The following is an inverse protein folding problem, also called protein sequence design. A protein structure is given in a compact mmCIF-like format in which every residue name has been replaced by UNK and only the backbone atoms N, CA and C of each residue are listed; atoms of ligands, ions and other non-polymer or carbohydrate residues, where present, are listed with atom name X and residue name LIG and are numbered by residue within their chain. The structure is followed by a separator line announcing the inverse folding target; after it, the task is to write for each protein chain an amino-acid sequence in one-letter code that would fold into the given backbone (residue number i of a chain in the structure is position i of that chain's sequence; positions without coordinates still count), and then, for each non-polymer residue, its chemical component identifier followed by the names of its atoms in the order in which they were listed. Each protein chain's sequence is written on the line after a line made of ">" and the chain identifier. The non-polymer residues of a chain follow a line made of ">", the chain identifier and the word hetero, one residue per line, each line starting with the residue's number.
data_IF_022323103220
#
_entry.id   IF_022323103220
#
_cell.length_a   1.000
_cell.length_b   1.000
_cell.length_c   1.000
_cell.angle_alpha   90.00
_cell.angle_beta   90.00
_cell.angle_gamma   90.00
#
_symmetry.space_group_name_H-M   'P 1'
#
loop_
_entity.id
_entity.type
_entity.pdbx_description
1 polymer ?
#
# COMPACT_ATOMS: atom_id res chain seq x y z
N UNK A 1 -44.15 -24.67 -21.95
CA UNK A 1 -45.05 -23.83 -22.54
C UNK A 1 -46.18 -23.98 -21.32
N UNK A 2 -46.69 -22.89 -20.67
CA UNK A 2 -47.09 -22.80 -19.07
C UNK A 2 -46.70 -22.82 -17.82
N UNK A 3 -46.66 -22.04 -16.62
CA UNK A 3 -46.91 -21.07 -16.63
C UNK A 3 -46.14 -20.81 -15.02
N UNK A 4 -45.19 -20.04 -14.91
CA UNK A 4 -45.18 -18.43 -13.85
C UNK A 4 -46.71 -18.66 -13.09
N UNK A 5 -47.07 -18.88 -12.47
CA UNK A 5 -47.72 -18.34 -10.95
C UNK A 5 -47.99 -19.05 -9.69
N UNK A 6 -46.82 -19.88 -9.14
CA UNK A 6 -47.05 -19.85 -7.57
C UNK A 6 -46.46 -20.13 -6.97
N UNK A 7 -45.13 -19.14 -6.86
CA UNK A 7 -44.18 -18.79 -5.28
C UNK A 7 -44.55 -17.37 -5.01
N UNK A 8 -46.02 -16.59 -5.08
CA UNK A 8 -46.07 -15.28 -4.72
C UNK A 8 -46.57 -15.40 -3.11
N UNK A 9 -45.95 -15.88 -2.27
CA UNK A 9 -46.41 -15.39 -0.59
C UNK A 9 -45.37 -15.28 -0.16
N UNK A 10 -45.76 -14.41 0.58
CA UNK A 10 -44.34 -13.71 1.72
C UNK A 10 -43.34 -12.88 1.19
N UNK A 11 -43.55 -11.98 0.67
CA UNK A 11 -42.58 -10.77 0.58
C UNK A 11 -43.67 -9.65 1.65
N UNK A 12 -43.26 -9.40 2.96
CA UNK A 12 -43.18 -8.05 3.86
C UNK A 12 -43.50 -6.96 2.68
N UNK A 13 -44.74 -6.13 2.70
CA UNK A 13 -44.90 -5.08 2.05
C UNK A 13 -43.90 -4.18 2.00
N UNK A 14 -43.05 -3.86 1.23
CA UNK A 14 -42.27 -2.48 0.88
C UNK A 14 -42.78 -1.60 1.14
N UNK A 15 -43.82 -1.38 1.48
CA UNK A 15 -44.08 0.18 1.67
C UNK A 15 -44.06 0.81 2.82
N UNK A 16 -43.60 0.57 4.15
CA UNK A 16 -42.97 0.74 5.31
C UNK A 16 -41.83 1.08 5.48
N UNK A 17 -40.66 0.28 5.05
CA UNK A 17 -39.57 0.92 5.48
C UNK A 17 -39.25 2.26 4.53
N UNK A 18 -39.72 2.80 4.01
CA UNK A 18 -39.26 4.19 3.44
C UNK A 18 -40.04 5.63 4.17
N UNK A 19 -40.32 4.92 5.26
CA UNK A 19 -40.86 6.60 5.95
C UNK A 19 -39.98 6.36 7.05
N UNK A 20 -38.85 5.21 7.38
CA UNK A 20 -38.28 5.76 8.55
C UNK A 20 -36.99 6.73 8.32
N UNK A 21 -36.52 6.92 6.69
CA UNK A 21 -35.43 7.73 6.32
C UNK A 21 -35.94 9.29 6.20
N UNK A 22 -36.44 9.60 7.39
CA UNK A 22 -36.97 10.62 7.40
C UNK A 22 -36.02 11.45 8.67
N UNK A 23 -34.84 11.80 8.04
CA UNK A 23 -33.70 12.23 8.83
C UNK A 23 -34.46 13.35 9.56
N UNK A 24 -34.53 13.17 10.85
CA UNK A 24 -34.75 13.63 11.87
C UNK A 24 -33.75 15.69 11.65
N UNK A 25 -34.26 16.86 11.60
CA UNK A 25 -33.15 18.05 11.24
C UNK A 25 -32.77 18.45 12.44
N UNK A 26 -33.07 17.46 13.73
CA UNK A 26 -32.60 18.13 15.13
C UNK A 26 -32.36 17.07 15.93
N UNK A 27 -31.83 15.86 15.22
CA UNK A 27 -30.01 15.12 16.09
C UNK A 27 -29.44 15.70 15.46
N UNK A 28 -28.55 16.31 16.56
CA UNK A 28 -27.32 16.97 16.84
C UNK A 28 -25.83 15.62 16.64
N UNK A 29 -26.81 14.64 15.71
CA UNK A 29 -25.73 13.35 15.23
C UNK A 29 -24.36 13.84 14.52
N UNK A 30 -23.31 14.61 15.06
CA UNK A 30 -21.98 14.58 14.58
C UNK A 30 -21.67 13.21 13.90
N UNK A 31 -21.01 13.36 12.84
CA UNK A 31 -20.70 12.07 11.98
C UNK A 31 -19.34 12.14 12.10
N UNK A 32 -18.50 11.41 13.40
CA UNK A 32 -17.47 11.14 13.50
C UNK A 32 -16.52 10.12 12.56
N UNK A 33 -17.28 9.12 11.82
CA UNK A 33 -16.84 8.16 11.14
C UNK A 33 -17.71 8.06 9.67
N UNK A 34 -16.77 8.71 8.53
CA UNK A 34 -17.49 9.03 7.50
C UNK A 34 -17.54 7.31 6.96
N UNK A 35 -18.74 6.52 6.59
CA UNK A 35 -19.21 5.45 6.25
C UNK A 35 -19.29 5.65 4.47
N UNK A 36 -19.25 4.72 3.86
CA UNK A 36 -19.14 4.42 2.17
C UNK A 36 -20.88 5.17 1.81
N UNK A 37 -21.75 5.35 2.58
CA UNK A 37 -23.46 5.46 2.27
C UNK A 37 -23.41 7.62 1.94
N UNK A 38 -22.05 7.78 2.92
CA UNK A 38 -22.48 9.46 2.92
C UNK A 38 -21.31 9.96 1.61
N UNK A 39 -20.52 9.33 0.93
CA UNK A 39 -19.82 9.38 -0.33
C UNK A 39 -19.93 9.51 -1.72
N UNK A 40 -19.84 10.18 -2.52
CA UNK A 40 -19.98 9.99 -4.06
C UNK A 40 -18.98 8.66 -4.55
N UNK A 41 -19.67 7.14 -4.73
CA UNK A 41 -17.96 6.67 -5.24
C UNK A 41 -17.98 6.75 -6.38
N UNK A 42 -18.60 7.46 -7.22
CA UNK A 42 -18.14 8.07 -8.97
C UNK A 42 -17.31 9.08 -8.47
N UNK A 43 -17.45 9.99 -7.72
CA UNK A 43 -16.19 11.20 -7.69
C UNK A 43 -15.01 10.30 -6.89
N UNK A 44 -15.05 9.82 -5.37
CA UNK A 44 -14.18 9.33 -4.50
C UNK A 44 -13.12 8.35 -5.26
N UNK A 45 -13.11 7.37 -5.99
CA UNK A 45 -12.86 6.56 -6.53
C UNK A 45 -11.80 7.05 -7.86
N UNK A 46 -11.96 8.37 -8.64
CA UNK A 46 -10.95 8.39 -9.86
C UNK A 46 -10.04 8.95 -8.86
N UNK A 47 -10.77 9.95 -7.99
CA UNK A 47 -9.91 10.92 -7.75
C UNK A 47 -9.05 10.27 -5.84
N UNK A 48 -9.06 9.35 -5.75
CA UNK A 48 -8.45 8.79 -5.03
C UNK A 48 -6.98 7.79 -5.71
N UNK A 49 -7.23 7.21 -6.99
CA UNK A 49 -6.90 6.82 -7.96
C UNK A 49 -5.71 7.58 -8.36
N UNK A 50 -5.99 8.53 -8.99
CA UNK A 50 -5.07 9.94 -9.17
C UNK A 50 -4.29 10.39 -8.34
N UNK A 51 -4.37 10.80 -7.06
CA UNK A 51 -3.53 11.17 -6.11
C UNK A 51 -2.81 9.75 -5.64
N UNK A 52 -3.35 8.65 -5.29
CA UNK A 52 -2.15 7.36 -4.97
C UNK A 52 -1.38 7.52 -5.71
N UNK A 53 -1.85 8.02 -6.80
CA UNK A 53 -0.50 7.21 -8.55
C UNK A 53 0.20 8.73 -8.80
N UNK A 54 0.49 9.84 -8.23
CA UNK A 54 0.82 10.46 -8.02
C UNK A 54 1.58 10.79 -7.11
N UNK A 55 1.68 10.14 -5.77
CA UNK A 55 2.38 10.00 -4.55
C UNK A 55 3.59 8.80 -5.22
N UNK A 56 2.92 7.75 -5.59
CA UNK A 56 3.69 6.25 -6.17
C UNK A 56 4.92 6.67 -7.06
N UNK A 57 4.43 7.86 -8.02
CA UNK A 57 5.19 8.32 -9.19
C UNK A 57 6.49 9.28 -8.32
N UNK A 58 6.33 10.33 -7.41
CA UNK A 58 6.88 11.48 -6.51
C UNK A 58 8.12 9.72 -5.44
N UNK A 59 7.38 8.60 -4.75
CA UNK A 59 7.97 7.73 -4.16
C UNK A 59 8.97 6.78 -5.01
N UNK A 60 8.73 6.67 -5.87
CA UNK A 60 9.24 5.60 -7.17
C UNK A 60 10.43 5.25 -7.58
N UNK A 61 11.45 6.69 -7.47
CA UNK A 61 12.71 6.40 -7.69
C UNK A 61 13.54 6.08 -6.17
N UNK A 62 12.74 6.26 -5.26
CA UNK A 62 12.70 5.27 -3.77
C UNK A 62 12.98 3.90 -4.14
N UNK A 63 11.99 3.17 -4.54
CA UNK A 63 11.68 2.26 -4.24
C UNK A 63 12.10 1.09 -5.66
N UNK A 64 12.73 1.94 -6.52
CA UNK A 64 13.92 1.35 -7.48
C UNK A 64 15.10 0.91 -6.84
N UNK A 65 15.79 2.27 -6.26
CA UNK A 65 17.35 2.12 -4.60
C UNK A 65 16.77 0.97 -3.95
N UNK A 66 15.65 0.73 -3.25
CA UNK A 66 14.98 -0.03 -2.20
C UNK A 66 15.51 -1.91 -3.08
N UNK A 67 15.08 -1.78 -3.92
CA UNK A 67 14.80 -2.85 -4.63
C UNK A 67 15.90 -3.47 -5.35
N UNK A 68 16.84 -2.81 -5.70
CA UNK A 68 18.32 -3.24 -5.77
C UNK A 68 19.26 -2.92 -5.16
N UNK A 69 18.94 -2.34 -3.82
CA UNK A 69 19.89 -2.56 -2.67
C UNK A 69 19.19 -3.95 -1.99
N UNK A 70 18.14 -4.11 -1.93
CA UNK A 70 17.67 -5.34 -1.03
C UNK A 70 17.85 -6.70 -1.86
N UNK A 71 18.14 -6.91 -3.55
CA UNK A 71 18.69 -8.04 -4.09
C UNK A 71 20.30 -7.99 -3.84
N UNK A 72 21.09 -7.16 -4.32
CA UNK A 72 22.21 -7.54 -3.77
C UNK A 72 22.58 -8.57 -2.88
N UNK A 73 23.82 -9.17 -3.21
CA UNK A 73 24.23 -10.52 -2.57
C UNK A 73 25.51 -9.28 -1.78
N UNK A 74 25.47 -9.09 -0.58
CA UNK A 74 27.27 -8.65 0.50
C UNK A 74 27.95 -7.63 -0.51
N UNK A 75 27.12 -6.19 -0.47
CA UNK A 75 27.48 -4.98 -0.17
C UNK A 75 28.28 -5.10 -1.49
N UNK A 76 28.54 -5.43 -3.12
CA UNK A 76 29.28 -5.88 -3.84
C UNK A 76 29.29 -4.59 -4.74
N UNK A 77 27.80 -3.79 -4.94
CA UNK A 77 27.40 -3.00 -5.92
C UNK A 77 27.40 -1.99 -5.21
N UNK A 78 26.74 -1.56 -4.20
CA UNK A 78 26.54 -0.10 -3.34
C UNK A 78 26.73 -0.55 -2.46
N UNK A 79 27.18 0.65 -1.61
CA UNK A 79 27.95 0.95 0.26
C UNK A 79 26.57 1.33 0.58
N UNK A 80 25.65 2.31 0.24
CA UNK A 80 24.07 2.48 0.60
C UNK A 80 23.67 3.36 -0.02
N UNK A 81 21.90 3.65 0.39
CA UNK A 81 21.65 4.36 -0.24
C UNK A 81 21.93 5.67 -1.00
N UNK A 82 22.47 6.56 -0.43
CA UNK A 82 23.10 7.70 -1.48
C UNK A 82 23.33 7.40 -2.68
N UNK A 83 25.06 6.25 -2.34
CA UNK A 83 25.46 6.02 -3.08
C UNK A 83 25.02 5.44 -4.20
N UNK A 84 23.74 4.16 -4.44
CA UNK A 84 22.86 3.82 -5.19
C UNK A 84 22.57 5.03 -5.73
N UNK A 85 21.84 5.40 -5.31
CA UNK A 85 20.80 6.46 -5.79
C UNK A 85 21.84 7.59 -7.01
N UNK A 86 22.94 7.79 -6.57
CA UNK A 86 24.26 8.79 -7.42
C UNK A 86 24.66 7.47 -8.69
N UNK A 87 24.97 6.77 -8.24
CA UNK A 87 25.47 5.78 -9.11
C UNK A 87 24.46 5.59 -9.99
N UNK A 88 23.23 5.16 -10.01
CA UNK A 88 22.57 4.92 -10.73
C UNK A 88 21.74 6.03 -11.56
N UNK A 89 21.69 6.90 -11.30
CA UNK A 89 21.52 8.40 -12.16
C UNK A 89 22.90 8.82 -13.28
N UNK A 90 24.48 8.75 -12.42
CA UNK A 90 25.35 8.95 -13.29
C UNK A 90 25.07 7.38 -14.38
N UNK A 91 25.20 6.48 -14.18
CA UNK A 91 25.61 5.17 -14.86
C UNK A 91 24.60 4.78 -15.97
N UNK A 92 23.16 5.18 -15.77
CA UNK A 92 22.15 4.72 -16.16
C UNK A 92 21.09 6.00 -16.94
N UNK A 93 21.42 6.73 -16.23
CA UNK A 93 20.25 7.96 -16.47
C UNK A 93 19.02 8.07 -15.45
N UNK A 94 18.64 9.20 -15.37
CA UNK A 94 17.08 9.47 -14.80
C UNK A 94 16.40 8.93 -15.61
N UNK A 95 15.70 8.11 -16.32
CA UNK A 95 14.77 7.08 -16.75
C UNK A 95 15.05 5.52 -16.14
N UNK A 96 16.10 5.10 -15.94
CA UNK A 96 16.33 3.82 -15.09
C UNK A 96 15.28 3.91 -13.47
N UNK A 97 14.95 5.34 -13.13
CA UNK A 97 14.40 5.36 -11.62
C UNK A 97 13.19 5.14 -11.87
N UNK A 98 12.81 5.30 -12.89
CA UNK A 98 11.10 4.78 -13.45
C UNK A 98 10.94 3.61 -14.36
N UNK A 99 11.98 2.40 -14.42
CA UNK A 99 11.41 1.15 -14.38
C UNK A 99 10.95 0.48 -14.26
N UNK A 100 9.86 -0.07 -14.81
CA UNK A 100 8.71 -0.97 -13.98
C UNK A 100 7.51 0.23 -13.66
N UNK A 101 7.52 0.80 -13.18
CA UNK A 101 6.54 2.01 -13.33
C UNK A 101 5.17 1.96 -14.19
N UNK A 102 5.26 1.39 -15.10
CA UNK A 102 3.69 1.26 -16.00
C UNK A 102 3.60 -0.09 -16.06
N UNK A 103 4.23 -0.71 -15.31
CA UNK A 103 3.36 -2.37 -15.19
C UNK A 103 2.86 -2.40 -13.77
N UNK A 104 3.30 -1.43 -12.91
CA UNK A 104 2.58 -1.28 -11.25
C UNK A 104 1.36 -0.13 -11.49
N UNK A 105 1.34 0.69 -12.36
CA UNK A 105 0.02 1.49 -12.73
C UNK A 105 -1.73 0.64 -12.36
N UNK A 106 -1.25 -1.04 -13.12
CA UNK A 106 -2.86 -1.33 -12.78
C UNK A 106 -2.93 -1.77 -11.65
N UNK A 107 -1.84 -1.83 -10.84
CA UNK A 107 -1.96 -2.48 -9.31
C UNK A 107 -2.97 -1.34 -8.49
N UNK A 108 -3.39 0.17 -9.13
CA UNK A 108 -4.34 0.95 -8.29
C UNK A 108 -6.23 0.22 -8.32
N UNK A 109 -5.80 -0.59 -9.55
CA UNK A 109 -6.97 -0.91 -9.54
C UNK A 109 -7.35 -2.28 -8.28
N UNK A 110 -6.20 -3.16 -8.02
CA UNK A 110 -6.14 -3.77 -6.90
C UNK A 110 -6.53 -3.10 -5.68
N UNK A 111 -6.07 -1.56 -5.26
CA UNK A 111 -6.56 -1.16 -3.82
C UNK A 111 -8.35 -1.21 -4.15
N UNK A 112 -9.18 -0.71 -5.14
CA UNK A 112 -10.60 -0.95 -4.92
C UNK A 112 -10.82 -2.19 -4.19
N UNK A 113 -9.99 -3.45 -4.93
CA UNK A 113 -10.53 -4.95 -4.28
C UNK A 113 -10.24 -4.94 -2.93
N UNK A 114 -9.01 -4.33 -2.38
CA UNK A 114 -8.23 -4.21 -1.11
C UNK A 114 -9.85 -2.76 -0.06
N UNK A 115 -9.74 -2.46 -0.24
CA UNK A 115 -11.08 -1.38 0.46
C UNK A 115 -12.84 -2.36 0.27
N UNK A 116 -12.64 -2.87 -0.87
CA UNK A 116 -14.17 -3.41 -1.03
C UNK A 116 -14.09 -4.73 0.34
N UNK A 117 -12.91 -5.25 0.54
CA UNK A 117 -12.77 -6.40 1.26
C UNK A 117 -12.49 -6.05 2.75
N UNK A 118 -11.47 -5.30 3.13
CA UNK A 118 -11.34 -4.20 4.35
C UNK A 118 -12.92 -4.04 4.92
N UNK A 119 -13.88 -3.19 4.18
CA UNK A 119 -15.19 -2.83 4.70
C UNK A 119 -15.89 -3.93 4.75
N UNK A 120 -16.09 -5.16 3.60
CA UNK A 120 -16.66 -6.41 4.14
C UNK A 120 -16.42 -7.00 5.21
N UNK A 121 -15.43 -7.22 5.43
CA UNK A 121 -14.81 -7.75 6.89
C UNK A 121 -15.20 -7.17 8.20
N UNK A 122 -14.75 -5.97 7.84
CA UNK A 122 -15.00 -4.53 9.04
C UNK A 122 -16.45 -4.85 9.26
N UNK A 123 -17.24 -4.57 8.79
CA UNK A 123 -19.26 -4.74 8.58
C UNK A 123 -19.16 -6.58 9.87
N UNK A 124 -18.55 -7.67 8.98
CA UNK A 124 -18.57 -8.69 9.68
C UNK A 124 -18.42 -8.52 11.37
N UNK A 125 -16.91 -8.03 11.55
CA UNK A 125 -16.65 -8.10 12.68
C UNK A 125 -17.24 -7.49 13.41
N UNK A 126 -18.37 -5.91 13.41
CA UNK A 126 -18.33 -5.54 14.16
C UNK A 126 -19.71 -5.74 14.65
N UNK A 127 -20.63 -6.59 13.72
CA UNK A 127 -21.87 -6.71 13.87
C UNK A 127 -21.87 -8.61 14.47
N UNK A 128 -21.33 -9.30 13.72
CA UNK A 128 -21.08 -10.57 14.59
C UNK A 128 -20.35 -11.06 15.78
N UNK A 129 -19.19 -10.55 15.73
CA UNK A 129 -18.08 -10.76 16.94
C UNK A 129 -17.96 -9.50 18.12
N UNK A 130 -18.81 -8.87 17.85
CA UNK A 130 -19.07 -7.85 18.88
C UNK A 130 -17.60 -6.48 19.62
N UNK A 131 -16.63 -7.14 18.75
CA UNK A 131 -14.82 -6.56 18.86
C UNK A 131 -15.14 -4.98 18.48
N UNK A 132 -15.10 -3.97 19.70
CA UNK A 132 -15.29 -3.20 20.04
C UNK A 132 -14.13 -1.91 19.41
N UNK A 133 -12.97 -2.83 19.54
CA UNK A 133 -11.87 -2.27 19.95
C UNK A 133 -10.91 -2.04 17.97
N UNK A 134 -11.26 -0.40 17.91
CA UNK A 134 -11.19 0.02 16.76
C UNK A 134 -9.40 -0.29 15.93
N UNK A 135 -8.75 -0.45 16.52
CA UNK A 135 -7.36 -1.12 16.14
C UNK A 135 -7.38 -2.17 15.92
N UNK A 136 -8.04 -3.50 16.71
CA UNK A 136 -8.32 -4.84 16.26
C UNK A 136 -8.94 -5.25 15.05
N UNK A 137 -10.14 -4.16 15.47
CA UNK A 137 -11.14 -4.78 13.79
C UNK A 137 -10.48 -4.37 12.67
N UNK A 138 -9.55 -2.81 12.71
CA UNK A 138 -8.60 -2.30 11.45
C UNK A 138 -7.68 -3.43 11.19
N UNK A 139 -6.91 -3.82 11.67
CA UNK A 139 -5.70 -4.96 12.12
C UNK A 139 -6.16 -6.43 11.13
N UNK A 140 -7.24 -7.05 11.50
CA UNK A 140 -8.12 -7.96 10.90
C UNK A 140 -8.73 -7.93 9.42
N UNK A 141 -9.02 -6.52 9.51
CA UNK A 141 -10.07 -6.49 8.24
C UNK A 141 -8.89 -6.04 7.05
N UNK A 142 -7.80 -5.34 7.60
CA UNK A 142 -6.46 -4.95 6.92
C UNK A 142 -5.76 -6.59 6.24
N UNK A 143 -5.67 -7.38 7.35
CA UNK A 143 -4.86 -8.57 7.05
C UNK A 143 -5.08 -9.41 6.02
N UNK A 144 -6.37 -9.31 6.28
CA UNK A 144 -7.30 -10.21 5.28
C UNK A 144 -8.01 -9.75 3.99
N UNK A 145 -7.95 -8.54 3.74
CA UNK A 145 -7.93 -7.78 2.52
C UNK A 145 -6.59 -7.72 1.76
N UNK A 146 -5.20 -7.56 2.40
CA UNK A 146 -4.00 -7.78 1.85
C UNK A 146 -3.76 -8.76 0.91
N UNK A 147 -4.09 -9.97 1.36
CA UNK A 147 -4.21 -11.25 1.05
C UNK A 147 -4.75 -11.38 -0.45
N UNK A 148 -6.00 -10.26 -0.73
CA UNK A 148 -6.56 -10.04 -1.78
C UNK A 148 -5.80 -9.48 -2.58
N UNK A 149 -5.66 -8.41 -2.19
CA UNK A 149 -4.57 -7.42 -2.74
C UNK A 149 -3.04 -8.30 -3.48
N UNK A 150 -2.92 -9.33 -2.39
CA UNK A 150 -1.40 -9.10 -2.93
C UNK A 150 -1.63 -10.52 -4.05
N UNK A 151 -2.29 -10.93 -4.41
CA UNK A 151 -2.96 -12.15 -5.34
C UNK A 151 -2.70 -11.32 -6.84
N UNK A 152 -3.44 -10.22 -6.83
CA UNK A 152 -3.73 -9.36 -7.91
C UNK A 152 -2.25 -8.79 -8.37
N UNK A 153 -1.23 -8.09 -7.08
CA UNK A 153 -0.04 -7.72 -7.42
C UNK A 153 1.33 -8.27 -7.38
N UNK A 154 1.14 -9.24 -7.24
CA UNK A 154 2.07 -10.43 -7.19
C UNK A 154 3.20 -10.50 -8.25
N UNK A 155 2.11 -10.46 -9.69
CA UNK A 155 2.67 -10.77 -11.25
C UNK A 155 2.98 -9.56 -11.56
N UNK A 156 2.39 -8.60 -10.98
CA UNK A 156 3.09 -7.15 -11.89
C UNK A 156 4.68 -6.84 -11.20
N UNK A 157 4.19 -7.08 -9.70
CA UNK A 157 5.74 -6.81 -8.58
C UNK A 157 6.78 -7.59 -8.89
N UNK A 158 6.51 -8.70 -9.92
CA UNK A 158 7.50 -9.98 -10.44
C UNK A 158 7.89 -9.06 -11.65
N UNK A 159 6.99 -9.08 -12.63
CA UNK A 159 7.63 -8.40 -13.69
C UNK A 159 8.23 -6.64 -13.37
N UNK A 160 7.77 -5.91 -12.78
CA UNK A 160 8.76 -5.06 -12.11
C UNK A 160 9.73 -4.86 -11.19
N UNK A 161 10.02 -6.26 -10.77
CA UNK A 161 11.67 -6.07 -10.50
C UNK A 161 12.21 -6.77 -11.03
N UNK A 162 11.90 -7.45 -12.55
CA UNK A 162 12.75 -7.92 -13.53
C UNK A 162 13.19 -6.80 -14.55
N UNK A 163 12.22 -5.93 -14.56
CA UNK A 163 12.55 -4.78 -15.26
C UNK A 163 13.31 -3.71 -14.45
N UNK A 164 13.37 -3.54 -13.32
CA UNK A 164 14.44 -2.66 -12.38
C UNK A 164 15.73 -2.98 -12.14
N UNK A 165 16.22 -4.12 -12.46
CA UNK A 165 17.05 -4.70 -12.26
C UNK A 165 17.88 -5.15 -14.04
N UNK A 166 16.93 -4.89 -14.77
CA UNK A 166 17.69 -5.31 -16.04
C UNK A 166 18.76 -5.06 -16.91
N UNK A 167 19.19 -3.65 -16.53
CA UNK A 167 20.53 -2.86 -17.39
C UNK A 167 21.55 -3.87 -16.54
N UNK A 168 21.39 -4.14 -15.54
CA UNK A 168 22.56 -4.50 -14.57
C UNK A 168 22.39 -6.31 -14.26
N UNK A 169 21.87 -6.84 -14.34
CA UNK A 169 21.16 -7.95 -13.64
C UNK A 169 22.31 -9.19 -13.41
N UNK A 170 22.84 -9.45 -13.90
CA UNK A 170 24.07 -10.17 -13.81
C UNK A 170 24.79 -9.64 -12.42
N UNK A 171 24.90 -8.32 -12.41
CA UNK A 171 25.39 -8.37 -10.89
C UNK A 171 24.47 -8.67 -9.29
N UNK A 172 23.27 -8.77 -9.60
CA UNK A 172 22.03 -9.00 -8.56
C UNK A 172 21.40 -10.59 -9.01
N UNK A 173 21.63 -11.01 -9.49
CA UNK A 173 21.44 -12.59 -9.80
C UNK A 173 22.85 -13.23 -9.58
N UNK A 174 22.40 -14.12 -8.32
CA UNK A 174 23.47 -14.72 -8.02
C UNK A 174 23.85 -16.06 -9.35
N UNK A 175 25.69 -16.00 -9.06
CA UNK A 175 25.89 -17.09 -9.88
C UNK A 175 25.15 -18.63 -10.15
N UNK A 176 24.18 -18.53 -10.00
CA UNK A 176 22.80 -19.73 -10.27
C UNK A 176 22.37 -19.84 -11.82
N UNK A 177 23.14 -20.62 -12.47
CA UNK A 177 22.52 -20.63 -14.21
C UNK A 177 21.03 -20.56 -14.32
N UNK A 178 20.07 -21.07 -13.43
CA UNK A 178 18.18 -20.67 -13.42
C UNK A 178 18.23 -19.16 -12.97
N UNK A 179 19.08 -18.34 -12.10
CA UNK A 179 18.52 -17.07 -12.19
C UNK A 179 19.25 -16.09 -13.36
N UNK A 180 19.44 -16.66 -14.55
CA UNK A 180 20.05 -15.58 -15.22
C UNK A 180 19.44 -16.07 -16.10
N UNK A 181 18.68 -16.83 -16.53
CA UNK A 181 17.63 -17.70 -17.28
C UNK A 181 16.75 -16.86 -17.98
N UNK A 182 15.79 -15.78 -17.31
CA UNK A 182 14.80 -14.99 -17.49
C UNK A 182 15.60 -14.01 -18.41
N UNK A 183 16.57 -13.10 -17.79
CA UNK A 183 17.57 -11.98 -18.50
C UNK A 183 18.03 -12.40 -19.57
N UNK A 184 18.62 -13.51 -19.42
CA UNK A 184 19.35 -14.04 -20.50
C UNK A 184 18.71 -14.54 -22.21
N UNK A 185 17.23 -14.81 -21.81
CA UNK A 185 15.86 -14.77 -22.58
C UNK A 185 15.69 -13.81 -23.56
N UNK A 186 15.54 -12.90 -22.43
CA UNK A 186 15.13 -11.47 -23.10
C UNK A 186 16.25 -10.90 -23.59
N UNK A 187 17.48 -11.34 -23.34
CA UNK A 187 18.95 -10.55 -23.93
C UNK A 187 18.63 -11.15 -25.65
N UNK A 188 18.55 -12.23 -25.86
CA UNK A 188 18.45 -13.40 -26.78
C UNK A 188 17.13 -13.29 -27.82
N UNK A 189 16.22 -12.76 -26.93
CA UNK A 189 14.74 -12.39 -27.66
C UNK A 189 15.09 -11.26 -28.70
N UNK A 190 15.11 -11.65 -30.15
CA UNK A 190 15.33 -10.14 -31.38
C UNK A 190 13.89 -9.50 -31.31
N UNK A 191 12.95 -9.48 -30.48
CA UNK A 191 11.87 -8.25 -30.01
C UNK A 191 12.07 -7.01 -29.70
N UNK A 192 13.24 -6.32 -30.07
CA UNK A 192 13.20 -5.12 -30.10
C UNK A 192 12.06 -4.30 -29.82
N UNK A 193 11.26 -4.15 -30.64
CA UNK A 193 9.76 -3.34 -31.11
C UNK A 193 8.94 -3.57 -30.05
N UNK A 194 9.17 -4.90 -29.48
CA UNK A 194 7.99 -4.79 -27.94
C UNK A 194 8.34 -4.20 -26.99
N UNK A 195 7.04 -3.77 -26.03
CA UNK A 195 7.84 -3.13 -24.44
C UNK A 195 8.06 -4.46 -24.04
N UNK A 196 9.62 -3.66 -23.25
CA UNK A 196 9.94 -4.59 -22.12
C UNK A 196 9.54 -5.31 -20.91
N UNK A 197 8.02 -4.68 -20.53
CA UNK A 197 7.41 -5.64 -19.83
C UNK A 197 6.74 -6.87 -20.41
N UNK A 198 6.13 -6.65 -21.74
CA UNK A 198 5.93 -7.70 -22.38
C UNK A 198 7.26 -9.13 -22.40
N UNK A 199 8.18 -8.54 -22.97
CA UNK A 199 8.96 -9.32 -23.66
C UNK A 199 9.62 -10.17 -22.05
N UNK A 200 9.47 -9.40 -20.58
CA UNK A 200 9.88 -10.08 -19.52
C UNK A 200 8.55 -11.55 -19.26
N UNK A 201 7.62 -10.79 -19.21
CA UNK A 201 6.40 -11.73 -18.84
C UNK A 201 6.34 -12.93 -19.44
N UNK A 202 6.53 -12.58 -21.23
CA UNK A 202 6.72 -13.92 -21.87
C UNK A 202 7.78 -14.62 -20.68
N UNK A 203 9.08 -14.66 -20.78
CA UNK A 203 9.87 -14.75 -20.73
C UNK A 203 9.99 -15.69 -19.62
N UNK A 204 9.14 -15.10 -18.79
CA UNK A 204 8.74 -15.79 -17.41
C UNK A 204 7.65 -16.79 -17.72
N UNK A 205 7.02 -16.78 -18.42
CA UNK A 205 5.97 -17.83 -19.28
C UNK A 205 5.97 -18.82 -19.80
N UNK A 206 7.51 -18.78 -20.57
CA UNK A 206 8.08 -19.98 -21.11
C UNK A 206 8.94 -20.68 -20.38
N UNK A 207 10.05 -19.91 -19.23
CA UNK A 207 10.41 -20.49 -18.35
C UNK A 207 9.59 -21.88 -17.00
N UNK A 208 8.86 -21.07 -16.31
CA UNK A 208 7.87 -21.38 -15.43
C UNK A 208 7.07 -21.79 -15.43
N UNK A 209 5.94 -20.91 -16.43
CA UNK A 209 4.96 -21.00 -16.82
C UNK A 209 3.97 -20.49 -16.08
N UNK A 210 2.93 -20.42 -15.46
CA UNK A 210 2.04 -19.29 -14.73
C UNK A 210 2.63 -19.58 -13.41
N UNK A 211 3.15 -20.04 -13.11
CA UNK A 211 3.64 -20.59 -11.28
C UNK A 211 5.01 -19.87 -11.19
N UNK A 212 5.39 -19.07 -12.20
CA UNK A 212 6.29 -18.50 -12.28
C UNK A 212 5.81 -17.09 -11.80
N UNK A 213 4.69 -16.20 -12.36
CA UNK A 213 3.78 -15.12 -11.39
C UNK A 213 3.67 -14.89 -10.15
N UNK A 214 3.29 -16.48 -9.54
CA UNK A 214 3.02 -16.03 -8.55
C UNK A 214 4.08 -17.23 -7.06
N UNK A 215 5.47 -17.16 -8.00
CA UNK A 215 6.43 -17.12 -7.34
C UNK A 215 6.64 -16.01 -5.88
N UNK A 216 6.84 -16.96 -4.51
CA UNK A 216 6.66 -15.94 -3.31
C UNK A 216 5.72 -14.91 -3.37
N UNK A 217 4.54 -15.55 -3.48
CA UNK A 217 3.04 -15.11 -3.21
C UNK A 217 3.04 -15.16 -1.87
N UNK A 218 3.11 -16.38 -1.22
CA UNK A 218 3.30 -16.68 0.45
C UNK A 218 4.20 -16.35 1.35
N UNK A 219 5.03 -15.44 0.38
CA UNK A 219 6.33 -14.13 0.97
C UNK A 219 5.70 -13.12 1.37
N UNK A 220 4.99 -12.99 0.23
CA UNK A 220 4.66 -11.31 -0.03
C UNK A 220 3.91 -11.26 1.31
N UNK A 221 2.67 -12.09 1.44
CA UNK A 221 1.45 -12.14 2.61
C UNK A 221 2.22 -12.01 4.25
N UNK A 222 3.47 -12.59 3.87
CA UNK A 222 4.20 -12.64 5.58
C UNK A 222 4.84 -10.87 5.17
N UNK A 223 4.63 -10.15 4.44
CA UNK A 223 5.21 -9.01 4.49
C UNK A 223 4.41 -8.24 5.47
N UNK A 224 3.09 -8.26 4.32
CA UNK A 224 1.91 -7.17 4.17
C UNK A 224 1.07 -7.36 5.07
N UNK A 225 0.54 -8.77 5.81
CA UNK A 225 -0.28 -8.84 7.28
C UNK A 225 0.66 -8.91 8.36
N UNK A 226 1.82 -8.72 8.27
CA UNK A 226 2.71 -7.84 10.00
C UNK A 226 2.46 -6.44 9.49
N UNK A 227 2.99 -6.00 8.27
CA UNK A 227 2.91 -5.08 7.86
C UNK A 227 1.68 -3.79 8.48
N UNK A 228 0.11 -4.28 7.79
CA UNK A 228 -0.84 -3.28 8.20
C UNK A 228 -1.42 -3.24 9.94
N UNK A 229 -0.76 -4.63 10.49
CA UNK A 229 -0.98 -4.70 12.01
C UNK A 229 -0.38 -3.44 12.47
N UNK A 230 1.17 -3.90 12.32
CA UNK A 230 2.18 -2.41 12.72
C UNK A 230 1.79 -0.87 12.62
N UNK A 231 1.26 -1.11 11.12
CA UNK A 231 0.77 0.15 11.02
C UNK A 231 -0.04 0.51 11.50
N UNK A 232 -1.48 0.56 11.71
CA UNK A 232 -2.20 0.44 12.36
C UNK A 232 -2.23 0.87 13.30
N UNK A 233 -1.44 0.08 14.26
CA UNK A 233 -1.21 -0.09 16.19
C UNK A 233 -0.26 1.25 15.84
N UNK A 234 1.07 1.28 15.38
CA UNK A 234 1.66 2.61 15.39
C UNK A 234 1.02 4.14 15.14
N UNK A 235 0.31 4.17 14.07
CA UNK A 235 -0.36 5.37 13.38
C UNK A 235 -1.17 5.67 14.94
N UNK A 236 -2.32 4.83 15.39
CA UNK A 236 -3.39 5.22 16.67
C UNK A 236 -2.27 5.47 17.87
N UNK A 237 -1.26 5.04 17.95
CA UNK A 237 -0.10 5.57 19.63
C UNK A 237 0.62 7.06 19.05
N UNK A 238 1.19 6.90 18.09
CA UNK A 238 1.75 8.10 17.45
C UNK A 238 0.55 9.45 17.38
N UNK A 239 -0.42 8.97 16.88
CA UNK A 239 -1.60 9.94 16.46
C UNK A 239 -1.96 10.84 17.96
N UNK A 240 -2.09 9.21 18.66
CA UNK A 240 -2.57 9.62 20.49
C UNK A 240 -1.23 10.76 21.11
N UNK A 241 -0.08 10.29 21.13
CA UNK A 241 0.95 10.82 21.63
C UNK A 241 1.13 12.48 20.92
N UNK A 242 1.24 12.79 19.80
CA UNK A 242 1.10 14.29 19.06
C UNK A 242 -0.01 15.25 19.47
N UNK A 243 -1.25 14.68 19.80
CA UNK A 243 -2.13 15.22 20.16
C UNK A 243 -2.44 15.62 21.82
N UNK A 244 -1.80 14.70 22.36
CA UNK A 244 -1.48 15.09 23.79
C UNK A 244 -0.35 16.30 23.59
N UNK A 245 0.96 16.53 23.11
CA UNK A 245 2.15 17.28 22.88
C UNK A 245 1.13 18.51 22.30
N UNK A 246 0.35 18.29 21.49
CA UNK A 246 -0.07 19.54 20.81
C UNK A 246 -0.97 20.51 21.82
N UNK A 247 -1.94 19.84 22.74
CA UNK A 247 -2.25 20.13 23.71
C UNK A 247 -1.67 20.73 24.55
N UNK A 248 -0.51 20.06 25.10
CA UNK A 248 0.15 20.65 25.79
C UNK A 248 0.82 21.91 25.34
N UNK A 249 1.52 21.61 24.02
CA UNK A 249 2.60 23.17 23.79
C UNK A 249 1.09 24.53 23.18
N UNK A 250 -0.14 24.19 23.12
CA UNK A 250 -1.16 24.93 22.85
C UNK A 250 -1.21 25.89 24.81
N UNK A 251 -0.90 24.90 25.50
CA UNK A 251 -1.68 25.35 26.74
C UNK A 251 -0.64 26.37 27.73
N UNK A 252 0.73 26.42 26.69
CA UNK A 252 2.23 27.25 27.17
C UNK A 252 2.58 28.09 26.24
N UNK A 253 1.24 28.54 25.13
CA UNK A 253 1.72 29.40 24.26
C UNK A 253 0.42 30.81 24.46
N UNK A 254 1.11 31.85 24.78
CA UNK A 254 -0.19 32.98 24.87
C UNK A 254 -0.42 33.46 23.64
N UNK A 255 -1.04 32.36 22.76
CA UNK A 255 -2.00 32.73 21.65
C UNK A 255 -3.56 32.45 21.50
N UNK A 256 -4.07 33.52 22.73
CA UNK A 256 -5.60 33.57 23.07
C UNK A 256 -6.02 34.32 22.36
N UNK A 257 -5.88 35.04 20.92
CA UNK A 257 -6.33 35.94 20.36
C UNK A 257 -6.93 35.85 19.28
N UNK A 258 -6.92 34.86 18.49
CA UNK A 258 -7.46 34.22 17.05
C UNK A 258 -9.27 33.60 17.23
N UNK A 259 -9.52 34.69 16.23
CA UNK A 259 -11.02 35.12 16.33
C UNK A 259 -11.60 33.60 16.15
N UNK A 260 -13.01 33.41 16.89
CA UNK A 260 -13.52 31.87 16.39
C UNK A 260 -13.91 31.39 15.05
N UNK A 261 -14.23 32.05 13.83
CA UNK A 261 -14.48 31.41 12.37
C UNK A 261 -12.57 31.19 12.19
N UNK A 262 -11.46 31.79 12.22
CA UNK A 262 -10.30 31.75 11.97
C UNK A 262 -9.81 30.20 13.12
N UNK A 263 -10.61 29.89 13.83
CA UNK A 263 -9.97 29.07 15.23
C UNK A 263 -10.46 27.81 14.36
N UNK A 264 -11.33 27.62 14.07
CA UNK A 264 -12.08 26.38 13.92
C UNK A 264 -11.20 25.76 12.25
N UNK A 265 -10.69 26.59 11.19
CA UNK A 265 -9.88 26.49 10.25
C UNK A 265 -8.63 26.24 10.16
N UNK A 266 -8.23 26.77 11.82
CA UNK A 266 -7.17 26.49 11.94
C UNK A 266 -6.60 24.61 12.40
N UNK A 267 -7.63 24.58 13.53
CA UNK A 267 -7.48 23.57 14.45
C UNK A 267 -7.91 22.51 13.33
N UNK A 268 -8.66 22.65 12.14
CA UNK A 268 -9.22 21.33 11.02
C UNK A 268 -7.24 21.06 10.36
N UNK A 269 -6.81 21.94 9.64
CA UNK A 269 -5.41 22.28 9.11
C UNK A 269 -4.62 21.16 10.34
N UNK A 270 -4.40 21.72 11.39
CA UNK A 270 -3.38 21.22 12.58
C UNK A 270 -3.70 19.79 12.69
N UNK A 271 -4.83 19.22 12.62
CA UNK A 271 -5.55 18.19 13.05
C UNK A 271 -4.78 17.05 11.64
N UNK A 272 -5.36 17.60 10.52
CA UNK A 272 -5.04 16.99 9.23
C UNK A 272 -3.28 16.72 9.49
N UNK A 273 -2.70 17.73 9.86
CA UNK A 273 -0.98 17.51 9.48
C UNK A 273 -0.47 16.78 10.59
N UNK A 274 -1.05 16.70 11.61
CA UNK A 274 -0.60 15.48 12.78
C UNK A 274 -1.43 14.27 12.29
N UNK A 275 -2.51 14.22 11.60
CA UNK A 275 -2.77 12.46 10.95
C UNK A 275 -1.48 12.50 10.11
N UNK A 276 -1.44 13.17 9.03
CA UNK A 276 -0.25 12.97 8.22
C UNK A 276 1.29 12.49 8.61
N UNK A 277 1.69 13.39 9.70
CA UNK A 277 2.75 12.91 10.60
C UNK A 277 2.88 11.32 11.09
N UNK A 278 1.53 11.25 11.91
CA UNK A 278 1.51 9.93 12.67
C UNK A 278 1.54 8.83 11.58
N UNK A 279 0.98 8.93 10.15
CA UNK A 279 0.62 7.80 9.14
C UNK A 279 2.44 8.15 8.16
N UNK A 280 3.07 9.17 8.43
CA UNK A 280 4.84 8.95 8.22
C UNK A 280 5.56 8.30 9.29
N UNK A 281 4.56 8.12 10.34
CA UNK A 281 5.79 7.56 11.64
C UNK A 281 5.34 6.31 11.77
N UNK A 282 3.93 5.80 11.18
CA UNK A 282 3.41 4.67 11.30
C UNK A 282 4.10 3.56 9.97
N UNK A 283 4.44 4.37 9.11
CA UNK A 283 5.11 3.75 7.70
C UNK A 283 6.23 3.15 7.64
N UNK A 284 7.34 4.10 8.60
CA UNK A 284 8.12 4.02 8.77
C UNK A 284 8.67 3.18 9.76
N UNK A 285 7.78 3.10 10.99
CA UNK A 285 7.99 2.10 12.28
C UNK A 285 7.60 0.45 11.95
N UNK A 286 6.37 0.64 10.63
CA UNK A 286 6.07 -1.02 10.28
C UNK A 286 6.97 -1.60 8.90
N UNK A 287 7.64 -0.13 8.30
CA UNK A 287 8.87 -0.69 7.45
C UNK A 287 9.96 -1.60 8.51
N UNK A 288 10.25 -0.86 9.08
CA UNK A 288 11.53 -1.16 10.28
C UNK A 288 11.21 -2.90 10.68
N UNK A 289 10.14 -3.10 11.05
CA UNK A 289 9.85 -4.49 11.41
C UNK A 289 9.92 -5.28 10.79
N UNK A 290 9.24 -5.17 9.43
CA UNK A 290 8.50 -5.56 8.06
C UNK A 290 10.03 -6.29 6.98
N UNK A 291 11.28 -5.41 7.82
CA UNK A 291 12.38 -5.69 6.86
C UNK A 291 13.01 -6.70 6.54
N UNK A 292 12.53 -7.69 7.40
CA UNK A 292 13.18 -9.06 7.33
C UNK A 292 12.72 -9.91 6.36
N UNK A 293 11.52 -9.66 6.48
CA UNK A 293 10.06 -10.52 5.85
C UNK A 293 10.20 -10.22 4.38
N UNK A 294 10.79 -8.70 3.85
CA UNK A 294 10.79 -8.06 2.85
C UNK A 294 11.85 -8.73 1.51
N UNK A 295 12.59 -8.64 2.63
CA UNK A 295 14.25 -9.25 2.31
C UNK A 295 14.08 -10.71 1.56
N UNK A 296 13.42 -11.46 2.24
CA UNK A 296 13.37 -12.71 1.86
C UNK A 296 12.17 -12.92 0.73
N UNK A 297 11.17 -12.17 0.51
CA UNK A 297 10.02 -12.28 -0.39
C UNK A 297 10.75 -11.24 -1.54
N UNK A 298 11.82 -10.20 -1.48
CA UNK A 298 12.21 -10.03 -2.19
C UNK A 298 13.46 -11.42 -3.33
N UNK A 299 14.06 -11.72 -2.09
CA UNK A 299 15.10 -12.81 -2.72
C UNK A 299 14.28 -14.40 -3.67
N UNK A 300 12.99 -14.51 -2.91
CA UNK A 300 12.38 -15.49 -3.63
C UNK A 300 12.17 -15.27 -4.90
N UNK A 301 12.01 -13.85 -5.54
CA UNK A 301 10.68 -13.64 -6.32
C UNK A 301 11.75 -13.55 -7.48
N UNK A 302 13.20 -13.24 -7.14
CA UNK A 302 14.52 -12.96 -8.20
C UNK A 302 15.51 -14.29 -8.28
N UNK A 303 15.71 -14.88 -6.88
CA UNK A 303 16.77 -15.77 -6.88
C UNK A 303 16.20 -17.14 -7.40
N UNK A 304 14.71 -17.26 -7.60
CA UNK A 304 14.07 -18.36 -8.38
C UNK A 304 14.25 -19.69 -7.26
N UNK A 305 14.91 -19.67 -6.16
CA UNK A 305 15.06 -20.68 -5.36
C UNK A 305 13.98 -21.21 -4.62
N UNK A 306 13.94 -21.92 -3.44
CA UNK A 306 12.72 -22.41 -2.70
C UNK A 306 12.54 -21.75 -1.41
N UNK A 307 11.49 -21.71 -1.09
CA UNK A 307 11.52 -21.14 0.52
C UNK A 307 12.42 -21.33 1.30
N UNK A 308 12.59 -22.44 1.69
CA UNK A 308 13.53 -23.52 2.60
C UNK A 308 15.26 -22.68 1.93
N UNK A 309 15.52 -22.75 0.67
CA UNK A 309 16.68 -22.76 0.42
C UNK A 309 16.98 -21.13 0.39
N UNK A 310 16.30 -20.68 0.23
CA UNK A 310 16.53 -19.22 0.00
C UNK A 310 16.15 -18.42 1.64
N UNK A 311 15.69 -19.37 2.42
CA UNK A 311 15.90 -18.97 4.09
C UNK A 311 17.45 -19.29 4.61
N UNK A 312 17.70 -20.19 4.14
CA UNK A 312 19.33 -21.13 4.78
C UNK A 312 20.54 -19.73 3.95
N UNK A 313 19.78 -19.29 2.88
CA UNK A 313 21.14 -18.61 1.90
C UNK A 313 21.22 -17.42 2.74
N UNK A 314 19.99 -16.74 2.88
CA UNK A 314 19.87 -15.46 4.13
C UNK A 314 20.58 -15.35 5.24
N UNK A 315 20.13 -16.67 6.04
CA UNK A 315 20.35 -16.67 7.57
C UNK A 315 22.24 -17.10 7.59
N UNK A 316 22.19 -18.38 6.73
CA UNK A 316 23.66 -19.21 6.78
C UNK A 316 25.04 -18.21 5.96
N UNK A 317 24.53 -17.83 4.72
CA UNK A 317 25.33 -17.63 3.87
C UNK A 317 25.35 -15.89 3.60
N UNK A 318 24.51 -15.13 4.38
CA UNK A 318 24.95 -13.78 4.20
C UNK A 318 25.16 -13.19 5.75
N UNK A 319 24.03 -14.03 6.60
CA UNK A 319 24.47 -13.55 7.72
C UNK A 319 23.09 -12.43 8.37
N UNK A 320 22.95 -12.12 9.75
CA UNK A 320 21.83 -11.27 10.19
C UNK A 320 22.10 -9.74 9.21
N UNK A 321 23.00 -8.93 9.28
CA UNK A 321 23.38 -7.80 8.59
C UNK A 321 22.53 -7.81 6.93
N UNK A 322 22.37 -8.68 6.92
CA UNK A 322 21.83 -8.86 5.33
C UNK A 322 19.97 -8.47 5.48
N UNK A 323 19.69 -8.82 6.49
CA UNK A 323 18.16 -8.35 6.75
C UNK A 323 17.76 -7.28 7.41
N UNK A 324 18.38 -6.22 7.01
CA UNK A 324 18.73 -4.69 7.44
C UNK A 324 19.24 -3.70 6.14
N UNK A 325 19.13 -4.49 4.69
CA UNK A 325 19.90 -4.14 3.46
C UNK A 325 18.95 -3.25 3.11
N UNK A 326 19.06 -2.00 2.56
CA UNK A 326 17.64 -1.26 1.94
C UNK A 326 16.91 -1.12 2.78
N UNK A 327 17.30 -0.66 4.31
CA UNK A 327 15.99 -0.31 5.18
C UNK A 327 15.94 1.34 5.12
N UNK A 328 17.21 2.36 4.43
CA UNK A 328 16.75 3.38 4.35
C UNK A 328 16.09 3.83 3.45
N UNK A 329 16.05 3.21 2.24
CA UNK A 329 15.37 3.53 1.15
C UNK A 329 14.00 3.29 1.19
N UNK A 330 13.48 1.92 2.31
CA UNK A 330 12.56 1.43 2.42
C UNK A 330 11.75 2.49 3.36
N UNK A 331 12.20 2.84 4.52
CA UNK A 331 11.84 4.15 5.81
C UNK A 331 11.20 5.23 4.82
N UNK A 332 11.99 5.84 3.73
CA UNK A 332 11.65 7.46 2.89
C UNK A 332 10.50 6.94 2.17
N UNK A 333 10.91 5.43 1.66
CA UNK A 333 9.51 5.18 0.53
C UNK A 333 8.35 5.00 1.46
N UNK A 334 8.24 4.58 2.42
CA UNK A 334 6.90 3.95 3.17
C UNK A 334 6.66 5.01 3.60
N UNK A 335 7.26 6.01 4.52
CA UNK A 335 6.84 7.01 5.46
C UNK A 335 6.60 7.87 4.38
N UNK A 336 7.21 8.59 3.24
CA UNK A 336 6.82 9.57 2.41
C UNK A 336 5.45 9.24 2.12
N UNK A 337 5.06 7.97 1.69
CA UNK A 337 3.88 7.15 0.83
C UNK A 337 2.76 7.15 1.54
N UNK A 338 3.25 7.24 3.06
CA UNK A 338 2.16 7.07 3.85
C UNK A 338 1.44 8.83 4.53
N UNK A 339 2.65 9.78 4.67
CA UNK A 339 2.36 10.81 5.13
C UNK A 339 1.32 11.19 4.09
N UNK A 340 1.57 11.40 2.50
CA UNK A 340 0.76 12.17 1.67
C UNK A 340 -0.19 11.02 1.18
N UNK A 341 -0.16 9.79 1.33
CA UNK A 341 -1.37 9.30 1.21
C UNK A 341 -3.11 9.59 2.34
N UNK A 342 -2.43 9.64 3.62
CA UNK A 342 -3.56 10.01 4.62
C UNK A 342 -4.26 11.50 3.97
N UNK A 343 -3.02 12.64 3.11
CA UNK A 343 -3.52 13.54 3.39
C UNK A 343 -4.46 13.88 1.96
N UNK A 344 -3.94 12.87 1.04
CA UNK A 344 -4.59 12.84 -0.47
C UNK A 344 -5.72 12.29 0.32
N UNK A 345 -6.39 11.21 0.68
CA UNK A 345 -6.91 10.61 1.40
C UNK A 345 -8.41 11.46 2.29
N UNK A 346 -7.89 11.66 3.34
CA UNK A 346 -8.61 13.03 3.85
C UNK A 346 -9.36 14.40 2.86
N UNK A 347 -8.15 14.75 1.72
CA UNK A 347 -8.70 15.69 1.08
C UNK A 347 -9.44 15.39 0.31
N UNK A 348 -9.81 13.79 -0.17
CA UNK A 348 -10.80 13.18 -1.25
C UNK A 348 -11.92 12.71 -0.49
N UNK A 349 -11.89 12.79 0.58
CA UNK A 349 -13.26 12.33 1.64
C UNK A 349 -13.69 14.01 1.44
N UNK A 350 -12.83 14.73 1.41
CA UNK A 350 -13.99 16.69 1.96
C UNK A 350 -14.29 16.95 0.40
N UNK A 351 -13.79 16.51 -0.53
CA UNK A 351 -14.36 16.62 -1.92
C UNK A 351 -15.56 15.60 -2.34
N UNK A 352 -15.59 14.45 -2.02
CA UNK A 352 -16.51 13.52 -1.96
C UNK A 352 -17.61 13.21 -1.27
N UNK A 353 -17.97 14.11 -0.37
CA UNK A 353 -19.04 13.63 0.72
C UNK A 353 -20.29 14.29 -0.40
N UNK A 354 -21.44 13.61 -0.06
CA UNK A 354 -22.82 13.58 -0.69
C UNK A 354 -22.99 15.43 -0.47
N UNK A 355 -24.02 16.12 -0.94
CA UNK A 355 -24.33 17.37 -0.40
C UNK A 355 -25.47 17.24 0.78
N UNK A 356 -25.85 16.53 0.99
CA UNK A 356 -26.74 16.27 1.91
C UNK A 356 -26.28 15.73 3.63
N UNK A 357 -24.64 15.64 3.23
CA UNK A 357 -24.03 14.82 4.90
C UNK A 357 -22.90 16.07 5.22
N UNK A 358 -23.27 16.85 3.93
CA UNK A 358 -21.52 17.98 4.46
C UNK A 358 -21.65 18.80 5.45
N UNK A 359 -23.06 18.54 6.29
CA UNK A 359 -23.19 19.86 7.25
C UNK A 359 -23.30 18.63 8.72
N UNK A 360 -23.03 17.75 8.73
CA UNK A 360 -23.24 16.82 9.52
C UNK A 360 -21.80 16.28 9.80
N UNK A 361 -20.67 16.29 8.65
CA UNK A 361 -19.52 15.61 9.05
C UNK A 361 -18.41 16.60 9.82
N UNK A 362 -17.68 16.27 10.65
CA UNK A 362 -16.92 16.74 11.61
C UNK A 362 -15.62 16.08 10.93
N UNK A 363 -14.49 16.98 11.07
CA UNK A 363 -12.92 16.70 10.57
C UNK A 363 -12.16 16.73 11.57
#
# INVERSE_FOLDING_TARGET
>A
MTSIEEIHQEIPSTSNCLNDLVIDPTSDQKLHVIEWHHLNPWKFFPLLATGSMSIKFLVYPMDMVRSRLQLQEQNKLYRGMFHAFMHIGKTEGLRAFYRGFPVITPQIGAMFLYNTVYEGVRDVLHRNMGISSTSKVSALAGGTASVVEETCSVPMDIVAQYMMIYNRAEHFTSNNSRNKSVINFVKKDKLERKFLSYRIARAIYKLDGIRGFFRGLFASMLVYVPYCTAFWFAYYTSMGFLKDWWNWLLKDGHLNSVGRSDQATSEDRNFLFLQAISGGIAGSSAACLTNPFEIYRIRIQMHRTGYRETLKQVITTEGFRSLYIGLPPRIVSMGTFSFFYILVYEAVKKLSIKPEYRYLAVW
#
